data_IF_620467809564
#
_entry.id   IF_620467809564
#
_cell.length_a   1.000
_cell.length_b   1.000
_cell.length_c   1.000
_cell.angle_alpha   90.00
_cell.angle_beta   90.00
_cell.angle_gamma   90.00
#
_symmetry.space_group_name_H-M   'P 1'
#
loop_
_entity.id
_entity.type
_entity.pdbx_description
1 polymer ?
#
# COMPACT_ATOMS: atom_id res chain seq x y z
N UNK A 1 -14.09 3.87 -36.88
CA UNK A 1 -13.26 3.00 -37.00
C UNK A 1 -13.92 1.88 -38.03
N UNK A 2 -13.38 0.96 -38.91
CA UNK A 2 -13.75 -0.11 -39.38
C UNK A 2 -13.55 -1.34 -39.99
N UNK A 3 -13.77 -2.32 -40.76
CA UNK A 3 -12.95 -3.82 -40.62
C UNK A 3 -12.20 -3.63 -41.36
N UNK A 4 -12.02 -2.79 -42.60
CA UNK A 4 -11.10 -2.57 -43.64
C UNK A 4 -9.55 -2.03 -43.01
N UNK A 5 -10.61 -1.16 -42.35
CA UNK A 5 -9.32 -0.14 -41.58
C UNK A 5 -8.45 -0.64 -40.36
N UNK A 6 -9.00 -1.61 -39.38
CA UNK A 6 -7.98 -2.71 -38.78
C UNK A 6 -7.87 -3.72 -39.60
N UNK A 7 -7.36 -3.82 -40.87
CA UNK A 7 -6.97 -5.01 -42.07
C UNK A 7 -7.74 -6.07 -42.00
N UNK A 8 -8.87 -5.79 -41.76
CA UNK A 8 -10.17 -6.92 -41.88
C UNK A 8 -10.81 -6.85 -42.77
N UNK A 9 -10.98 -8.42 -44.04
CA UNK A 9 -11.93 -8.83 -44.73
C UNK A 9 -13.48 -8.71 -44.69
N UNK A 10 -14.25 -8.19 -45.17
CA UNK A 10 -15.80 -9.00 -45.13
C UNK A 10 -16.01 -10.02 -45.72
N UNK A 11 -16.75 -11.27 -45.28
CA UNK A 11 -16.86 -11.96 -45.84
C UNK A 11 -18.29 -12.43 -46.52
N UNK A 12 -18.76 -11.66 -46.16
CA UNK A 12 -20.73 -11.75 -46.59
C UNK A 12 -20.70 -10.68 -47.76
N UNK A 13 -21.56 -11.31 -48.70
CA UNK A 13 -21.84 -10.99 -49.83
C UNK A 13 -22.99 -9.59 -49.96
N UNK A 14 -23.94 -8.91 -48.43
CA UNK A 14 -24.54 -8.20 -48.30
C UNK A 14 -24.78 -7.46 -46.23
N UNK A 15 -24.67 -6.47 -46.22
CA UNK A 15 -24.88 -6.01 -45.24
C UNK A 15 -26.09 -6.12 -44.70
N UNK A 16 -26.30 -6.71 -43.23
CA UNK A 16 -26.74 -7.51 -42.29
C UNK A 16 -27.69 -6.26 -41.16
N UNK A 17 -27.37 -5.40 -41.36
CA UNK A 17 -27.64 -4.64 -40.32
C UNK A 17 -26.90 -3.97 -39.43
N UNK A 18 -26.83 -2.76 -38.75
CA UNK A 18 -25.89 -2.32 -37.95
C UNK A 18 -25.90 -3.25 -36.44
N UNK A 19 -26.86 -3.77 -36.37
CA UNK A 19 -26.73 -4.65 -34.69
C UNK A 19 -26.56 -6.28 -35.33
N UNK A 20 -26.63 -6.90 -36.32
CA UNK A 20 -26.20 -7.88 -36.47
C UNK A 20 -24.80 -8.34 -36.86
N UNK A 21 -24.44 -9.48 -36.58
CA UNK A 21 -22.70 -9.82 -36.57
C UNK A 21 -22.36 -9.90 -37.66
N UNK A 22 -21.15 -9.56 -38.01
CA UNK A 22 -20.92 -9.93 -39.51
C UNK A 22 -19.51 -10.48 -39.48
N UNK A 23 -19.82 -11.50 -41.00
CA UNK A 23 -18.40 -12.64 -40.85
C UNK A 23 -17.34 -11.96 -41.31
N UNK A 24 -16.42 -11.77 -40.70
CA UNK A 24 -15.00 -10.85 -41.16
C UNK A 24 -13.57 -12.05 -40.82
N UNK A 25 -12.54 -11.93 -41.82
CA UNK A 25 -11.41 -12.44 -41.63
C UNK A 25 -10.44 -11.62 -41.12
N UNK A 26 -9.97 -11.86 -40.05
CA UNK A 26 -8.93 -10.69 -39.84
C UNK A 26 -7.45 -10.99 -40.61
N UNK A 27 -7.27 -9.60 -40.40
CA UNK A 27 -5.24 -9.46 -40.62
C UNK A 27 -4.47 -11.02 -40.79
N UNK A 28 -4.82 -11.35 -40.00
CA UNK A 28 -4.17 -12.58 -39.12
C UNK A 28 -4.57 -14.04 -39.52
N UNK A 29 -5.98 -13.62 -40.51
CA UNK A 29 -6.16 -15.34 -40.94
C UNK A 29 -7.58 -15.23 -40.29
N UNK A 30 -7.81 -15.05 -39.05
CA UNK A 30 -8.62 -15.41 -38.33
C UNK A 30 -10.39 -15.28 -38.31
N UNK A 31 -11.27 -16.11 -38.52
CA UNK A 31 -12.65 -15.95 -38.83
C UNK A 31 -12.83 -15.11 -37.64
N UNK A 32 -13.72 -14.22 -37.52
CA UNK A 32 -14.01 -13.55 -36.93
C UNK A 32 -15.92 -12.74 -37.42
N UNK A 33 -16.81 -12.42 -36.30
CA UNK A 33 -17.86 -11.73 -36.26
C UNK A 33 -18.37 -10.63 -35.15
N UNK A 34 -17.48 -9.82 -35.57
CA UNK A 34 -17.82 -8.60 -35.11
C UNK A 34 -19.27 -7.69 -34.74
N UNK A 35 -19.73 -7.07 -34.25
CA UNK A 35 -20.58 -6.00 -34.22
C UNK A 35 -20.14 -4.96 -34.70
N UNK A 36 -21.08 -4.07 -35.50
CA UNK A 36 -20.40 -3.28 -36.40
C UNK A 36 -20.19 -2.15 -35.36
N UNK A 37 -21.23 -1.64 -34.45
CA UNK A 37 -21.34 -0.64 -33.63
C UNK A 37 -20.17 -0.75 -32.77
N UNK A 38 -19.56 -2.01 -32.39
CA UNK A 38 -18.33 -2.16 -31.55
C UNK A 38 -17.35 -1.52 -32.09
N UNK A 39 -17.12 -2.29 -33.40
CA UNK A 39 -16.27 -1.71 -33.92
C UNK A 39 -15.62 -0.43 -34.35
N UNK A 40 -17.11 0.46 -34.87
CA UNK A 40 -17.38 2.06 -34.70
C UNK A 40 -16.80 3.11 -33.69
N UNK A 41 -16.91 2.41 -32.51
CA UNK A 41 -16.53 2.51 -30.92
C UNK A 41 -15.46 2.63 -30.74
N UNK A 42 -14.37 1.72 -31.59
CA UNK A 42 -12.77 1.59 -31.43
C UNK A 42 -12.35 -0.28 -31.12
N UNK A 43 -13.60 -1.17 -30.90
CA UNK A 43 -13.38 -2.22 -30.37
C UNK A 43 -12.67 -2.53 -31.50
N UNK A 44 -11.79 -4.16 -31.01
CA UNK A 44 -11.27 -4.49 -32.38
C UNK A 44 -12.17 -5.24 -33.06
N UNK A 45 -11.71 -6.04 -34.24
CA UNK A 45 -12.51 -6.79 -35.03
C UNK A 45 -12.41 -8.55 -34.68
N UNK A 46 -10.82 -8.85 -33.84
CA UNK A 46 -10.56 -10.16 -33.54
C UNK A 46 -10.30 -10.17 -32.09
N UNK A 47 -10.90 -11.30 -31.82
CA UNK A 47 -11.11 -12.15 -30.45
C UNK A 47 -9.92 -12.33 -30.17
N UNK A 48 -9.54 -12.84 -31.12
CA UNK A 48 -7.70 -14.05 -31.49
C UNK A 48 -6.60 -12.66 -30.71
N UNK A 49 -6.54 -12.26 -32.07
CA UNK A 49 -5.50 -11.42 -31.66
C UNK A 49 -5.40 -10.33 -30.78
N UNK A 50 -6.48 -9.75 -30.27
CA UNK A 50 -7.21 -8.75 -28.90
C UNK A 50 -6.93 -9.51 -27.75
N UNK A 51 -6.46 -10.95 -27.31
CA UNK A 51 -6.68 -11.97 -26.57
C UNK A 51 -7.80 -12.76 -25.75
N UNK A 52 -8.87 -11.89 -26.34
CA UNK A 52 -10.38 -12.09 -25.63
C UNK A 52 -10.99 -13.07 -26.32
N UNK A 53 -10.55 -14.24 -27.12
CA UNK A 53 -10.88 -15.64 -27.30
C UNK A 53 -10.75 -16.49 -25.82
N UNK A 54 -11.92 -17.39 -25.71
CA UNK A 54 -11.53 -18.08 -24.23
C UNK A 54 -10.44 -18.93 -24.71
N UNK A 55 -10.43 -19.31 -25.44
CA UNK A 55 -9.14 -20.83 -26.06
C UNK A 55 -7.91 -20.07 -26.00
N UNK A 56 -7.64 -19.44 -26.63
CA UNK A 56 -5.94 -18.43 -26.60
C UNK A 56 -6.14 -17.58 -25.64
N UNK A 57 -6.80 -17.66 -24.49
CA UNK A 57 -5.95 -16.96 -22.87
C UNK A 57 -5.96 -18.38 -22.30
N UNK A 58 -7.26 -19.15 -22.13
CA UNK A 58 -6.53 -20.69 -21.65
C UNK A 58 -4.94 -21.13 -21.88
N UNK A 59 -4.94 -21.24 -23.22
CA UNK A 59 -3.96 -21.31 -23.57
C UNK A 59 -2.58 -20.54 -23.37
N UNK A 60 -2.74 -19.53 -23.30
CA UNK A 60 -1.23 -18.80 -22.42
C UNK A 60 -1.50 -19.00 -20.92
N UNK A 61 -2.58 -19.01 -20.67
CA UNK A 61 -2.47 -19.22 -19.14
C UNK A 61 -1.77 -20.51 -18.66
N UNK A 62 -2.26 -21.86 -19.62
CA UNK A 62 -1.40 -22.60 -19.54
C UNK A 62 -0.54 -22.64 -19.57
N UNK A 63 0.30 -22.29 -20.75
CA UNK A 63 1.90 -21.86 -20.71
C UNK A 63 2.79 -21.18 -19.69
N UNK A 64 1.78 -19.83 -19.55
CA UNK A 64 2.58 -19.36 -18.54
C UNK A 64 2.75 -20.08 -17.49
N UNK A 65 1.51 -21.14 -16.52
CA UNK A 65 1.95 -21.76 -15.48
C UNK A 65 2.74 -22.95 -16.04
N UNK A 66 3.21 -23.32 -17.38
CA UNK A 66 3.90 -24.38 -17.56
C UNK A 66 5.20 -23.84 -17.59
N UNK A 67 5.51 -22.72 -17.69
CA UNK A 67 7.02 -21.83 -18.28
C UNK A 67 7.08 -21.92 -16.74
N UNK A 68 6.89 -22.20 -15.69
CA UNK A 68 7.33 -21.54 -14.02
C UNK A 68 7.23 -23.24 -13.49
N UNK A 69 7.25 -24.38 -14.50
CA UNK A 69 6.68 -25.84 -13.78
C UNK A 69 5.96 -26.42 -13.21
N UNK A 70 4.84 -25.42 -13.08
CA UNK A 70 3.60 -25.47 -12.88
C UNK A 70 2.64 -25.82 -13.19
N UNK A 71 1.43 -26.76 -13.06
CA UNK A 71 0.55 -27.39 -13.42
C UNK A 71 -1.22 -26.83 -12.88
N UNK A 72 -1.95 -26.52 -14.03
CA UNK A 72 -3.43 -26.13 -13.70
C UNK A 72 -4.02 -27.42 -13.21
N UNK A 73 -4.59 -27.48 -11.94
CA UNK A 73 -5.29 -28.76 -11.89
C UNK A 73 -7.01 -28.61 -12.24
N UNK A 74 -7.63 -27.48 -12.57
CA UNK A 74 -9.27 -27.33 -13.34
C UNK A 74 -9.12 -28.41 -14.37
N UNK A 75 -9.95 -29.04 -14.73
CA UNK A 75 -10.38 -29.76 -16.32
C UNK A 75 -11.06 -29.04 -16.99
N UNK A 76 -11.29 -27.33 -16.50
CA UNK A 76 -12.04 -26.79 -17.73
C UNK A 76 -11.67 -24.69 -17.05
N UNK A 77 -11.65 -24.65 -18.07
CA UNK A 77 -11.56 -22.93 -18.34
C UNK A 77 -12.95 -21.82 -17.71
N UNK A 78 -12.41 -21.57 -16.51
CA UNK A 78 -13.19 -20.64 -15.34
C UNK A 78 -13.44 -19.18 -15.82
N UNK A 79 -12.36 -18.72 -16.74
CA UNK A 79 -12.69 -17.51 -17.50
C UNK A 79 -11.31 -16.72 -16.75
N UNK A 80 -11.41 -15.44 -17.69
CA UNK A 80 -9.90 -14.67 -17.71
C UNK A 80 -9.68 -13.93 -16.17
N UNK A 81 -11.07 -13.52 -15.45
CA UNK A 81 -11.00 -13.11 -14.37
C UNK A 81 -11.33 -13.70 -13.33
N UNK A 82 -11.73 -15.26 -13.18
CA UNK A 82 -11.67 -16.15 -12.35
C UNK A 82 -10.36 -16.90 -11.84
N UNK A 83 -10.19 -16.93 -10.01
CA UNK A 83 -9.55 -17.66 -10.05
C UNK A 83 -9.56 -19.31 -10.42
N UNK A 84 -7.94 -19.40 -10.81
CA UNK A 84 -7.86 -21.20 -11.18
C UNK A 84 -6.78 -22.14 -10.36
N UNK A 85 -7.26 -23.11 -9.76
CA UNK A 85 -6.41 -24.17 -8.80
C UNK A 85 -4.97 -24.56 -9.65
N UNK A 86 -3.65 -23.82 -8.93
CA UNK A 86 -2.57 -24.45 -9.97
C UNK A 86 -1.65 -25.11 -8.76
N UNK A 87 -0.95 -26.17 -9.25
CA UNK A 87 -0.22 -26.79 -8.09
C UNK A 87 1.36 -25.71 -9.02
N UNK A 88 2.58 -25.11 -8.21
CA UNK A 88 3.70 -24.86 -8.84
C UNK A 88 4.79 -25.97 -8.84
N UNK A 89 5.60 -25.47 -9.11
CA UNK A 89 7.33 -26.43 -9.18
C UNK A 89 7.46 -27.38 -7.69
N UNK A 90 7.30 -26.67 -6.83
CA UNK A 90 7.48 -26.72 -5.18
C UNK A 90 6.33 -27.42 -5.08
N UNK A 91 5.45 -28.04 -5.54
CA UNK A 91 4.35 -28.77 -4.65
C UNK A 91 3.08 -27.85 -4.15
N UNK A 92 3.51 -26.22 -3.84
CA UNK A 92 2.55 -25.60 -3.27
C UNK A 92 1.89 -25.02 -4.64
N UNK A 93 0.29 -25.34 -3.87
CA UNK A 93 -1.65 -24.81 -4.20
C UNK A 93 -1.29 -23.39 -3.84
N UNK A 94 -2.18 -22.81 -5.08
CA UNK A 94 -2.28 -21.35 -5.15
C UNK A 94 -3.58 -20.93 -6.32
N UNK A 95 -3.70 -20.05 -6.30
CA UNK A 95 -5.23 -19.64 -7.28
C UNK A 95 -5.12 -18.09 -8.02
N UNK A 96 -4.21 -18.42 -8.77
CA UNK A 96 -3.89 -16.98 -9.65
C UNK A 96 -5.29 -16.70 -10.61
N UNK A 97 -5.40 -15.34 -10.70
CA UNK A 97 -6.90 -15.22 -11.58
C UNK A 97 -5.61 -14.82 -13.21
N UNK A 98 -6.29 -15.21 -14.34
CA UNK A 98 -5.15 -15.11 -15.41
C UNK A 98 -5.04 -13.56 -16.11
N UNK A 99 -5.62 -12.43 -15.78
CA UNK A 99 -5.63 -11.34 -15.63
C UNK A 99 -4.44 -10.81 -14.97
N UNK A 100 -4.01 -11.37 -13.82
CA UNK A 100 -3.21 -10.65 -12.53
C UNK A 100 -2.08 -11.59 -12.44
N UNK A 101 -1.49 -12.45 -13.87
CA UNK A 101 -0.74 -12.84 -14.00
C UNK A 101 0.18 -12.44 -14.75
N UNK A 102 1.69 -11.82 -14.39
CA UNK A 102 2.70 -11.22 -15.02
C UNK A 102 3.52 -12.74 -14.99
N UNK A 103 4.27 -12.30 -16.36
CA UNK A 103 5.16 -12.80 -16.56
C UNK A 103 6.19 -12.54 -15.94
N UNK A 104 6.92 -13.40 -15.55
CA UNK A 104 8.37 -13.28 -14.59
C UNK A 104 8.58 -12.39 -13.01
N UNK A 105 6.90 -12.59 -12.43
CA UNK A 105 7.12 -11.88 -10.48
C UNK A 105 7.12 -13.53 -10.07
N UNK A 106 7.78 -14.62 -10.53
CA UNK A 106 6.83 -15.55 -9.80
C UNK A 106 5.73 -15.81 -9.64
N UNK A 107 4.65 -16.66 -10.25
CA UNK A 107 3.88 -16.90 -10.05
C UNK A 107 3.05 -17.51 -9.04
N UNK A 108 4.20 -18.80 -7.91
CA UNK A 108 3.56 -19.07 -6.34
C UNK A 108 4.02 -18.01 -5.90
N UNK A 109 3.23 -17.07 -5.03
CA UNK A 109 3.19 -16.33 -3.57
C UNK A 109 3.63 -17.09 -2.43
N UNK A 110 3.91 -18.26 -2.71
CA UNK A 110 4.33 -18.98 -1.19
C UNK A 110 5.88 -18.84 -1.94
N UNK A 111 6.12 -19.94 -2.62
CA UNK A 111 7.58 -19.49 -3.55
C UNK A 111 8.67 -18.46 -3.39
N UNK A 112 7.80 -17.61 -4.06
CA UNK A 112 7.91 -15.97 -3.55
C UNK A 112 8.03 -14.77 -2.47
N UNK A 113 7.61 -15.55 -1.01
CA UNK A 113 7.62 -15.41 0.13
C UNK A 113 6.27 -13.97 0.50
N UNK A 114 5.53 -14.59 -0.56
CA UNK A 114 4.55 -12.87 -0.43
C UNK A 114 2.91 -13.34 -0.27
N UNK A 115 2.98 -14.68 0.17
CA UNK A 115 1.97 -15.03 0.69
C UNK A 115 1.74 -14.99 2.24
N UNK A 116 0.48 -14.13 2.89
CA UNK A 116 0.67 -13.66 3.90
C UNK A 116 0.67 -14.82 5.03
N UNK A 117 0.07 -16.28 5.06
CA UNK A 117 1.41 -17.20 6.14
C UNK A 117 2.65 -17.24 5.90
N UNK A 118 3.28 -17.22 4.92
CA UNK A 118 5.10 -17.34 4.56
C UNK A 118 5.40 -15.72 5.23
N UNK A 119 4.69 -14.66 5.01
CA UNK A 119 5.12 -13.30 5.20
C UNK A 119 5.09 -13.62 6.75
N UNK A 120 4.05 -13.61 7.75
CA UNK A 120 4.04 -14.14 9.05
C UNK A 120 4.66 -14.58 9.56
N UNK A 121 4.89 -16.14 8.94
CA UNK A 121 5.99 -16.67 9.93
C UNK A 121 7.92 -16.11 9.35
N UNK A 122 8.13 -15.20 8.50
CA UNK A 122 9.32 -15.01 8.03
C UNK A 122 9.28 -13.40 9.16
N UNK A 123 8.65 -12.70 9.34
CA UNK A 123 8.10 -11.87 10.64
C UNK A 123 8.96 -12.63 11.99
N UNK A 124 7.68 -13.36 11.96
CA UNK A 124 7.69 -14.08 13.38
C UNK A 124 9.15 -13.97 13.66
N UNK A 125 10.25 -15.01 12.16
CA UNK A 125 11.57 -15.63 12.56
C UNK A 125 12.57 -14.68 13.15
N UNK A 126 12.11 -12.94 12.09
CA UNK A 126 12.71 -12.61 12.10
C UNK A 126 13.07 -11.70 13.40
N UNK A 127 11.82 -11.18 14.07
CA UNK A 127 11.56 -10.97 15.11
C UNK A 127 12.57 -11.71 16.27
N UNK A 128 12.15 -13.11 16.52
CA UNK A 128 13.12 -14.06 17.35
C UNK A 128 14.78 -14.06 17.44
N UNK A 129 14.65 -13.86 15.80
CA UNK A 129 16.51 -13.78 15.80
C UNK A 129 16.81 -12.60 16.22
N UNK A 130 15.95 -11.74 16.62
CA UNK A 130 16.55 -10.33 17.13
C UNK A 130 16.08 -10.18 18.47
N UNK A 131 16.13 -11.60 19.25
CA UNK A 131 15.98 -11.43 20.45
C UNK A 131 14.37 -10.90 21.04
N UNK A 132 13.57 -10.87 20.14
CA UNK A 132 11.93 -10.53 20.70
C UNK A 132 10.95 -11.78 20.61
N UNK A 133 9.62 -11.64 20.77
CA UNK A 133 8.76 -12.17 20.59
C UNK A 133 7.64 -11.65 19.90
N UNK A 134 6.78 -11.90 18.97
CA UNK A 134 5.84 -11.76 18.61
C UNK A 134 4.28 -11.89 19.29
N UNK A 135 3.41 -10.87 20.26
CA UNK A 135 2.53 -11.10 21.07
C UNK A 135 1.13 -11.46 20.26
N UNK A 136 1.10 -10.66 19.30
CA UNK A 136 -0.10 -10.67 18.71
C UNK A 136 -0.52 -12.21 17.60
N UNK A 137 -1.43 -12.78 17.88
CA UNK A 137 -2.00 -14.30 17.19
C UNK A 137 -2.33 -14.24 16.13
N UNK A 138 -2.83 -12.89 15.70
CA UNK A 138 -3.04 -13.51 14.24
C UNK A 138 -2.42 -11.93 13.32
N UNK A 139 -2.03 -11.89 11.73
CA UNK A 139 -1.35 -11.39 10.92
C UNK A 139 -2.33 -10.42 10.51
N UNK A 140 -2.08 -9.20 10.03
CA UNK A 140 -2.62 -7.91 9.95
C UNK A 140 -2.86 -7.09 8.71
N UNK A 141 -1.60 -7.90 8.32
CA UNK A 141 -0.80 -7.00 6.93
C UNK A 141 0.36 -6.67 7.07
N UNK A 142 1.08 -6.40 5.88
CA UNK A 142 2.63 -5.97 5.86
C UNK A 142 2.65 -4.34 6.78
N UNK A 143 1.91 -3.74 6.36
CA UNK A 143 2.06 -2.08 6.89
C UNK A 143 1.05 -1.95 7.99
N UNK A 144 0.51 -3.19 8.87
CA UNK A 144 0.29 -2.83 9.89
C UNK A 144 1.08 -2.95 11.08
N UNK A 145 1.37 -2.54 12.33
CA UNK A 145 2.04 -2.16 13.23
C UNK A 145 2.08 -3.71 14.30
N UNK A 146 3.00 -4.39 14.58
CA UNK A 146 2.57 -5.55 15.43
C UNK A 146 2.97 -5.57 16.44
N UNK A 147 2.20 -5.73 17.98
CA UNK A 147 2.78 -5.85 19.10
C UNK A 147 3.88 -6.85 19.20
N UNK A 148 5.15 -6.46 19.68
CA UNK A 148 6.55 -7.80 20.05
C UNK A 148 7.07 -6.68 21.54
N UNK A 149 7.51 -7.87 22.11
CA UNK A 149 8.29 -7.58 23.12
C UNK A 149 10.12 -7.72 22.34
N UNK A 150 10.90 -6.76 22.80
CA UNK A 150 12.11 -6.85 22.47
C UNK A 150 13.50 -7.78 23.42
N UNK A 151 14.25 -7.97 23.78
CA UNK A 151 15.01 -9.19 24.17
C UNK A 151 14.99 -8.40 25.91
N UNK A 152 15.24 -7.36 26.10
CA UNK A 152 15.35 -6.13 27.02
C UNK A 152 13.59 -5.73 27.75
N UNK A 153 12.66 -6.45 27.37
CA UNK A 153 11.17 -6.36 27.90
C UNK A 153 10.42 -5.53 27.61
N UNK A 154 10.86 -4.41 26.31
CA UNK A 154 10.33 -3.57 25.88
C UNK A 154 9.12 -3.77 25.33
N UNK A 155 8.32 -3.15 25.16
CA UNK A 155 6.40 -3.93 24.57
C UNK A 155 6.44 -2.78 23.35
N UNK A 156 6.80 -2.65 22.04
CA UNK A 156 6.71 -2.13 20.82
C UNK A 156 5.91 -2.14 19.76
N UNK A 157 5.42 -1.80 18.84
CA UNK A 157 4.64 -1.83 17.63
C UNK A 157 5.89 -1.49 16.29
N UNK A 158 6.91 -1.97 16.08
CA UNK A 158 7.45 -2.24 14.91
C UNK A 158 6.49 -2.54 13.37
N UNK A 159 6.43 -1.97 12.62
CA UNK A 159 6.23 -2.12 11.31
C UNK A 159 6.94 -3.41 10.78
N UNK A 160 6.45 -4.83 10.27
CA UNK A 160 6.68 -6.07 9.67
C UNK A 160 8.28 -5.37 8.36
N UNK A 161 7.47 -4.50 7.50
CA UNK A 161 8.29 -3.97 6.19
C UNK A 161 9.84 -3.18 6.91
N UNK A 162 9.51 -2.40 7.88
CA UNK A 162 10.94 -1.98 8.55
C UNK A 162 12.03 -2.65 9.05
N UNK A 163 11.37 -3.80 10.13
CA UNK A 163 11.53 -4.78 10.62
C UNK A 163 12.98 -6.13 9.15
N UNK A 164 12.15 -6.15 8.47
CA UNK A 164 12.82 -6.91 7.36
C UNK A 164 13.78 -6.18 6.53
N UNK A 165 13.67 -4.69 7.03
CA UNK A 165 15.01 -3.53 6.20
C UNK A 165 15.70 -3.19 7.09
N UNK A 166 15.87 -3.94 8.62
CA UNK A 166 17.06 -3.56 9.32
C UNK A 166 17.08 -2.73 10.08
N UNK A 167 15.90 -2.15 10.43
CA UNK A 167 15.89 -1.13 11.68
C UNK A 167 15.53 -1.25 12.67
N UNK A 168 15.32 -3.01 12.57
CA UNK A 168 15.58 -3.16 13.94
C UNK A 168 13.65 -3.30 14.69
N UNK A 169 13.47 -4.07 15.62
CA UNK A 169 12.57 -4.40 16.32
C UNK A 169 11.92 -3.26 17.36
N UNK A 170 13.31 -2.23 18.13
CA UNK A 170 12.83 -1.66 19.54
C UNK A 170 13.04 -0.36 19.45
N UNK A 171 12.05 0.70 19.10
CA UNK A 171 12.48 2.24 19.27
C UNK A 171 13.35 2.55 20.40
N UNK A 172 13.14 1.80 21.60
CA UNK A 172 13.55 2.16 22.80
C UNK A 172 15.48 2.30 23.21
N UNK A 173 15.53 0.77 22.47
CA UNK A 173 16.65 0.01 22.23
C UNK A 173 18.04 0.91 21.38
N UNK A 174 16.70 1.07 20.55
CA UNK A 174 17.83 2.70 19.54
C UNK A 174 18.05 3.63 20.03
N UNK A 175 17.68 4.25 21.54
CA UNK A 175 17.44 5.54 21.46
C UNK A 175 16.47 6.55 21.09
N UNK A 176 15.66 6.44 20.17
CA UNK A 176 14.07 6.66 19.88
C UNK A 176 13.33 6.52 20.52
N UNK A 177 13.70 7.45 21.97
CA UNK A 177 12.51 7.76 23.66
C UNK A 177 11.70 8.41 22.96
N UNK A 178 11.48 9.31 22.04
CA UNK A 178 10.33 10.19 21.80
C UNK A 178 9.51 10.71 23.23
N UNK A 179 10.65 11.61 24.30
CA UNK A 179 10.18 11.97 25.44
C UNK A 179 9.76 13.16 25.21
N UNK A 180 9.61 13.80 23.94
CA UNK A 180 9.62 15.31 23.69
C UNK A 180 8.74 15.79 22.37
N UNK A 181 7.96 16.83 23.34
CA UNK A 181 7.03 17.48 22.04
C UNK A 181 7.20 18.98 22.31
N UNK A 182 7.12 19.48 20.77
CA UNK A 182 7.26 20.77 20.30
C UNK A 182 6.24 21.28 19.32
N UNK A 183 5.87 22.55 19.61
CA UNK A 183 4.86 23.68 18.07
C UNK A 183 5.96 24.61 18.23
N UNK A 184 5.76 24.95 16.99
CA UNK A 184 7.16 26.09 15.85
C UNK A 184 6.18 26.69 15.09
N UNK A 185 6.09 27.97 15.40
CA UNK A 185 5.42 28.80 13.55
C UNK A 185 6.21 29.50 13.35
N UNK A 186 6.33 29.70 11.78
CA UNK A 186 6.79 30.48 11.09
C UNK A 186 5.83 31.64 10.35
N UNK A 187 5.75 32.42 11.38
CA UNK A 187 5.15 33.76 11.38
C UNK A 187 4.52 34.25 10.17
N UNK A 188 5.70 34.81 9.30
CA UNK A 188 5.61 35.19 7.60
C UNK A 188 4.86 34.18 6.78
N UNK A 189 4.81 32.92 6.79
CA UNK A 189 4.54 32.33 5.83
C UNK A 189 2.91 31.78 6.69
N UNK A 190 2.48 32.03 7.74
CA UNK A 190 1.61 31.88 8.80
C UNK A 190 1.72 30.50 9.02
N UNK A 191 2.37 29.55 9.20
CA UNK A 191 2.22 28.17 8.91
C UNK A 191 2.63 27.85 10.86
N UNK A 192 1.98 27.15 11.59
CA UNK A 192 2.22 26.34 11.93
C UNK A 192 2.90 24.60 12.62
N UNK A 193 4.23 24.27 12.68
CA UNK A 193 4.51 22.98 12.75
C UNK A 193 4.32 22.65 14.07
N UNK A 194 3.82 21.06 14.62
CA UNK A 194 4.47 20.79 15.72
C UNK A 194 5.21 18.97 15.15
N UNK A 195 5.80 18.48 16.28
CA UNK A 195 5.98 17.26 16.11
C UNK A 195 6.83 16.91 17.49
N UNK A 196 7.65 15.65 17.53
CA UNK A 196 7.85 14.66 18.21
C UNK A 196 9.74 14.69 18.60
N UNK A 197 10.29 14.50 19.45
CA UNK A 197 11.64 14.23 19.28
C UNK A 197 12.50 13.41 20.54
N UNK A 198 13.50 12.76 20.55
CA UNK A 198 14.28 11.85 22.14
C UNK A 198 14.84 13.24 22.29
N UNK A 199 15.25 13.06 23.58
CA UNK A 199 15.90 14.05 24.90
C UNK A 199 15.35 15.62 24.42
N UNK A 200 16.74 16.36 24.46
CA UNK A 200 16.73 18.18 24.05
C UNK A 200 16.14 18.74 23.06
N UNK A 201 14.70 19.29 23.02
CA UNK A 201 14.57 19.90 22.07
C UNK A 201 15.42 20.63 20.92
N UNK A 202 16.12 21.38 21.94
CA UNK A 202 17.12 22.57 21.22
C UNK A 202 17.97 21.92 19.68
N UNK A 203 18.43 21.48 20.11
CA UNK A 203 18.74 20.99 18.25
C UNK A 203 17.87 21.12 17.39
N UNK A 204 16.93 19.82 17.56
CA UNK A 204 15.28 20.07 16.84
C UNK A 204 14.90 21.35 16.41
N UNK A 205 14.89 22.22 17.03
CA UNK A 205 13.95 23.54 17.35
C UNK A 205 15.10 24.87 16.27
N UNK A 206 16.72 24.59 16.85
CA UNK A 206 17.40 24.85 16.14
C UNK A 206 17.64 25.09 14.44
N UNK A 207 17.23 23.61 13.88
CA UNK A 207 17.36 23.33 12.91
C UNK A 207 16.24 23.82 12.07
N UNK A 208 14.93 23.64 12.78
CA UNK A 208 13.55 24.28 12.48
C UNK A 208 13.64 25.68 12.36
N UNK A 209 14.21 26.47 13.23
CA UNK A 209 14.67 27.74 13.02
C UNK A 209 15.51 28.16 11.56
N UNK A 210 16.72 27.67 10.93
CA UNK A 210 16.90 28.04 9.92
C UNK A 210 15.93 27.59 8.34
N UNK A 211 14.37 27.15 8.78
CA UNK A 211 13.90 27.05 8.26
C UNK A 211 12.94 27.94 7.76
N UNK A 212 12.86 28.81 8.92
CA UNK A 212 11.55 29.99 8.82
C UNK A 212 10.63 29.76 10.37
N UNK A 213 10.96 28.39 10.91
CA UNK A 213 10.03 28.36 12.44
C UNK A 213 10.64 28.77 13.58
N UNK A 214 11.65 29.80 13.63
CA UNK A 214 11.94 30.60 14.75
C UNK A 214 11.34 30.91 15.72
N UNK A 215 10.09 30.81 15.90
CA UNK A 215 8.85 31.29 17.11
C UNK A 215 8.52 29.69 17.86
N UNK A 216 8.83 29.50 18.66
CA UNK A 216 8.91 27.95 19.45
C UNK A 216 8.02 28.58 20.40
N UNK A 217 6.63 28.36 20.48
CA UNK A 217 5.13 28.60 20.96
C UNK A 217 5.02 27.32 21.93
N UNK A 218 5.36 26.35 21.85
CA UNK A 218 5.78 24.74 22.93
C UNK A 218 6.64 24.13 22.60
N UNK A 219 7.41 23.54 24.07
CA UNK A 219 8.45 22.76 24.03
C UNK A 219 8.78 22.12 25.08
N UNK A 220 7.78 20.64 25.24
CA UNK A 220 8.07 20.39 27.01
C UNK A 220 8.98 18.52 26.50
N UNK A 221 9.61 18.11 27.73
CA UNK A 221 10.61 16.98 27.54
C UNK A 221 10.45 15.90 28.82
N UNK A 222 10.82 15.20 28.41
CA UNK A 222 11.24 13.66 29.75
C UNK A 222 9.25 13.32 30.09
N UNK A 223 8.76 13.96 28.92
CA UNK A 223 7.16 12.73 28.60
C UNK A 223 7.36 11.20 28.46
N UNK A 224 6.73 10.48 29.62
CA UNK A 224 6.88 9.23 29.57
C UNK A 224 6.33 8.35 28.99
N UNK A 225 6.73 7.21 28.87
CA UNK A 225 6.48 5.98 27.63
C UNK A 225 6.63 6.41 26.25
N UNK A 226 4.95 6.38 26.23
CA UNK A 226 4.44 6.88 24.80
C UNK A 226 4.00 7.72 24.47
N UNK A 227 3.78 9.16 25.54
CA UNK A 227 2.99 10.32 25.66
C UNK A 227 3.03 11.13 24.93
N UNK A 228 4.40 11.48 24.08
CA UNK A 228 4.41 12.05 23.45
C UNK A 228 4.25 11.81 21.83
N UNK A 229 3.96 10.67 21.70
CA UNK A 229 3.41 9.98 20.26
C UNK A 229 1.81 10.19 20.14
N UNK A 230 1.55 9.57 21.25
CA UNK A 230 -0.18 9.89 21.92
C UNK A 230 -0.55 11.16 21.70
N UNK A 231 0.44 12.14 21.93
CA UNK A 231 -0.18 13.45 21.68
C UNK A 231 -0.08 14.04 20.58
N UNK A 232 0.58 13.87 19.71
CA UNK A 232 0.63 14.14 18.18
C UNK A 232 -0.17 13.70 17.48
N UNK A 233 -0.78 12.18 17.88
CA UNK A 233 -1.55 11.38 16.96
C UNK A 233 -3.30 11.80 17.59
N UNK A 234 -3.20 12.51 18.78
CA UNK A 234 -4.49 13.00 19.52
C UNK A 234 -4.58 14.50 19.02
N UNK A 235 -3.52 14.71 18.46
CA UNK A 235 -3.24 16.35 17.52
C UNK A 235 -3.87 16.29 16.46
N UNK A 236 -3.39 15.00 15.95
CA UNK A 236 -3.37 15.10 14.35
C UNK A 236 -5.37 14.42 14.48
N UNK A 237 -5.93 13.71 14.86
CA UNK A 237 -6.98 12.94 15.02
C UNK A 237 -7.77 14.56 15.25
N UNK A 238 -7.85 15.40 16.31
CA UNK A 238 -8.60 16.75 16.63
C UNK A 238 -8.19 17.87 15.31
N UNK A 239 -7.45 17.77 14.68
CA UNK A 239 -7.32 18.74 13.39
C UNK A 239 -7.95 18.17 11.95
N UNK A 240 -8.36 16.80 11.58
CA UNK A 240 -9.00 15.90 11.06
C UNK A 240 -10.64 16.08 11.84
N UNK A 241 -11.01 15.99 12.84
CA UNK A 241 -12.39 16.46 13.19
C UNK A 241 -13.14 17.91 12.99
N UNK A 242 -11.98 18.77 13.26
CA UNK A 242 -11.97 20.52 12.79
C UNK A 242 -12.07 20.88 11.34
N UNK A 243 -11.61 19.68 10.20
CA UNK A 243 -11.91 20.16 8.90
C UNK A 243 -10.56 20.70 8.75
N UNK A 244 -9.52 20.59 9.59
CA UNK A 244 -8.44 21.34 8.98
C UNK A 244 -7.31 20.70 8.29
N UNK A 245 -6.90 21.34 7.24
CA UNK A 245 -6.23 20.71 6.30
C UNK A 245 -4.78 20.97 6.60
N UNK A 246 -3.56 20.04 6.01
CA UNK A 246 -2.41 20.49 6.54
C UNK A 246 -1.76 21.02 5.20
N UNK A 247 -0.73 22.16 5.09
CA UNK A 247 -0.60 23.42 4.13
C UNK A 247 1.08 22.31 3.88
N UNK A 248 1.77 21.55 4.16
CA UNK A 248 2.72 20.16 4.04
C UNK A 248 2.55 19.03 4.54
N UNK A 249 3.00 18.06 4.06
CA UNK A 249 3.18 17.12 4.83
C UNK A 249 1.80 16.91 5.68
N UNK A 250 1.99 16.24 6.64
CA UNK A 250 0.92 15.93 7.72
C UNK A 250 1.41 16.40 9.15
N UNK A 251 2.77 17.30 9.33
CA UNK A 251 2.81 18.30 10.60
C UNK A 251 2.56 19.53 10.23
N UNK A 252 2.15 20.57 9.23
CA UNK A 252 2.54 21.77 8.90
C UNK A 252 0.97 22.04 8.35
N UNK A 253 0.39 23.38 9.39
CA UNK A 253 -1.12 23.56 9.30
C UNK A 253 -1.14 25.24 9.60
N UNK A 254 -2.20 25.93 8.92
CA UNK A 254 -2.02 27.48 8.63
C UNK A 254 -2.13 27.59 10.07
N UNK A 255 -1.05 28.87 10.58
CA UNK A 255 -1.29 29.08 12.15
C UNK A 255 -2.39 29.49 12.94
N UNK A 256 -3.63 29.93 12.72
CA UNK A 256 -4.99 29.55 12.80
C UNK A 256 -5.39 28.86 13.73
N UNK A 257 -4.57 27.26 13.50
CA UNK A 257 -5.15 26.17 13.89
C UNK A 257 -4.30 25.95 15.14
N UNK A 258 -3.16 27.06 15.63
CA UNK A 258 -2.39 27.25 17.04
C UNK A 258 -2.87 27.00 17.92
N UNK A 259 -3.90 27.67 18.33
CA UNK A 259 -4.84 27.81 19.31
C UNK A 259 -5.77 26.26 19.89
N UNK A 260 -5.82 25.61 18.83
CA UNK A 260 -6.83 24.44 19.11
C UNK A 260 -5.23 23.22 19.40
N UNK A 261 -4.18 23.39 18.74
CA UNK A 261 -3.21 22.57 19.07
C UNK A 261 -3.08 22.60 20.60
N UNK A 262 -3.04 23.99 21.04
CA UNK A 262 -2.24 24.70 22.13
C UNK A 262 -3.29 23.57 23.50
N UNK A 263 -4.66 23.91 22.92
CA UNK A 263 -5.76 23.49 24.16
C UNK A 263 -5.58 22.21 23.81
N UNK A 264 -4.91 21.34 23.27
CA UNK A 264 -5.40 20.15 23.28
C UNK A 264 -3.93 19.25 24.11
N UNK A 265 -2.89 20.17 23.81
CA UNK A 265 -1.58 20.12 24.54
C UNK A 265 -1.55 20.36 25.78
N UNK A 266 -2.03 21.54 26.28
CA UNK A 266 -2.30 22.06 27.37
C UNK A 266 -2.97 21.03 28.31
N UNK A 267 -4.23 20.65 27.73
CA UNK A 267 -5.47 19.23 28.43
C UNK A 267 -4.26 18.23 28.69
N UNK A 268 -3.08 17.70 27.60
CA UNK A 268 -3.10 16.71 27.98
C UNK A 268 -1.78 16.57 28.95
N UNK A 269 -1.17 17.38 28.99
CA UNK A 269 0.36 17.64 29.73
C UNK A 269 -0.46 18.33 31.01
N UNK A 270 -1.84 18.80 31.15
CA UNK A 270 -2.30 18.74 33.01
C UNK A 270 -2.84 17.38 33.62
N UNK A 271 -3.02 16.68 32.53
CA UNK A 271 -3.46 14.92 32.72
C UNK A 271 -1.89 14.84 33.24
N UNK A 272 -0.64 15.06 32.52
CA UNK A 272 -0.04 14.06 33.39
C UNK A 272 0.60 14.84 34.05
N UNK A 273 0.58 15.64 34.22
CA UNK A 273 1.26 16.69 35.56
C UNK A 273 2.28 17.64 35.10
N UNK A 274 3.08 17.58 33.98
CA UNK A 274 2.98 18.83 33.52
C UNK A 274 2.76 20.32 33.29
N UNK A 275 3.36 21.22 33.92
CA UNK A 275 2.73 22.47 33.90
C UNK A 275 2.85 23.01 32.84
N UNK A 276 1.69 24.01 32.19
CA UNK A 276 2.33 24.73 30.91
C UNK A 276 3.14 25.40 31.19
N UNK A 277 4.07 25.92 30.84
CA UNK A 277 4.91 27.21 30.61
C UNK A 277 5.02 27.63 29.23
#
# INVERSE_FOLDING_TARGET
MNVQSQGGTVVEPQWLGKDARHQVICANGHACDPRPGYVREGGGICRVCSRNDPETAYGEFLANVGRVGGRVIEPEWLGKATPHRVICANGHEYTPTPNNMRVGTGLCRICVGTDPKTVWQNFKARVEELGGEVLEPVWRGVDEPHLVTCREGHRVKPRPTSVQQGQGICRWCMGKVWDAFYVVQDPEREVVKFGITSGATRPRLRFHATQGFSTVVRAVTGLPDDAAPELETAVLAALVEAEETPVRGREYFRIAATELILRLVDQRLGELGFSAN
#
